data_IF_743040432413
#
_entry.id   IF_743040432413
#
_cell.length_a   1.000
_cell.length_b   1.000
_cell.length_c   1.000
_cell.angle_alpha   90.00
_cell.angle_beta   90.00
_cell.angle_gamma   90.00
#
_symmetry.space_group_name_H-M   'P 1'
#
loop_
_entity.id
_entity.type
_entity.pdbx_description
1 polymer ?
#
# COMPACT_ATOMS: atom_id res chain seq x y z
N UNK A 1 1.74 -5.70 -18.40
CA UNK A 1 3.05 -5.41 -17.63
C UNK A 1 3.16 -3.94 -17.69
N UNK A 2 3.09 -3.49 -19.26
CA UNK A 2 3.06 -1.69 -19.60
C UNK A 2 1.99 -1.10 -18.84
N UNK A 3 0.91 -1.12 -18.55
CA UNK A 3 0.03 -0.78 -17.75
C UNK A 3 0.53 0.06 -16.46
N UNK A 4 0.83 -1.10 -15.69
CA UNK A 4 1.71 -0.97 -14.06
C UNK A 4 2.40 -0.14 -14.40
N UNK A 5 3.80 -0.31 -15.13
CA UNK A 5 4.49 0.54 -15.15
C UNK A 5 4.26 2.10 -15.68
N UNK A 6 3.34 2.34 -16.04
CA UNK A 6 3.09 3.88 -16.91
C UNK A 6 2.34 4.17 -15.33
N UNK A 7 1.39 3.46 -15.04
CA UNK A 7 0.40 4.14 -13.98
C UNK A 7 1.63 4.53 -12.49
N UNK A 8 2.72 3.93 -12.30
CA UNK A 8 3.74 4.33 -10.95
C UNK A 8 4.98 5.20 -11.25
N UNK A 9 4.91 5.07 -12.61
CA UNK A 9 5.71 6.69 -13.75
C UNK A 9 5.05 7.55 -12.86
N UNK A 10 3.98 7.62 -13.06
CA UNK A 10 2.87 8.78 -12.93
C UNK A 10 3.18 9.32 -11.20
N UNK A 11 2.65 8.49 -10.65
CA UNK A 11 2.90 8.44 -8.97
C UNK A 11 3.71 8.64 -8.45
N UNK A 12 5.26 8.00 -8.94
CA UNK A 12 6.44 8.41 -8.59
C UNK A 12 7.20 9.88 -8.90
N UNK A 13 6.59 10.59 -9.88
CA UNK A 13 7.24 10.95 -10.68
C UNK A 13 8.44 11.08 -11.50
N UNK A 14 8.79 9.56 -11.72
CA UNK A 14 9.62 9.14 -12.66
C UNK A 14 9.33 9.66 -14.47
N UNK A 15 10.45 10.40 -14.57
CA UNK A 15 10.45 10.76 -16.02
C UNK A 15 10.71 10.46 -16.93
N UNK A 16 9.50 10.11 -17.90
CA UNK A 16 9.90 8.95 -18.87
C UNK A 16 11.37 9.04 -19.40
N UNK A 17 12.04 7.44 -19.24
CA UNK A 17 13.96 7.39 -20.09
C UNK A 17 14.67 7.99 -18.40
N UNK A 18 14.09 8.15 -17.31
CA UNK A 18 15.25 8.46 -16.20
C UNK A 18 14.51 7.17 -15.49
N UNK A 19 14.98 5.79 -15.58
CA UNK A 19 14.85 4.93 -14.42
C UNK A 19 15.89 4.72 -13.19
N UNK A 20 17.01 4.92 -13.58
CA UNK A 20 18.31 5.35 -12.81
C UNK A 20 17.85 6.03 -11.18
N UNK A 21 17.21 6.64 -11.81
CA UNK A 21 16.48 7.83 -10.22
C UNK A 21 16.54 7.24 -9.18
N UNK A 22 16.38 7.19 -7.56
CA UNK A 22 15.80 7.19 -6.48
C UNK A 22 14.54 7.26 -6.62
N UNK A 23 13.33 6.72 -6.64
CA UNK A 23 11.78 6.93 -6.70
C UNK A 23 11.33 6.01 -5.46
N UNK A 24 11.38 6.46 -4.53
CA UNK A 24 11.20 5.89 -3.18
C UNK A 24 9.57 5.82 -3.05
N UNK A 25 8.44 6.52 -3.90
CA UNK A 25 7.10 6.54 -4.17
C UNK A 25 6.97 5.67 -4.99
N UNK A 26 7.62 4.89 -6.21
CA UNK A 26 7.31 3.88 -6.79
C UNK A 26 7.02 2.49 -5.88
N UNK A 27 7.96 2.11 -4.58
CA UNK A 27 7.58 1.29 -4.03
C UNK A 27 6.21 1.02 -3.33
N UNK A 28 6.04 2.23 -2.75
CA UNK A 28 4.57 2.37 -2.05
C UNK A 28 3.51 2.33 -2.93
N UNK A 29 3.41 2.92 -4.63
CA UNK A 29 2.99 2.33 -5.44
C UNK A 29 2.69 1.21 -5.63
N UNK A 30 3.26 0.19 -5.45
CA UNK A 30 3.65 -1.20 -5.83
C UNK A 30 2.88 -1.74 -4.74
N UNK A 31 3.05 -1.64 -3.22
CA UNK A 31 2.69 -1.65 -2.25
C UNK A 31 1.23 -1.51 -2.06
N UNK A 32 0.92 -0.20 -2.73
CA UNK A 32 -0.99 -0.05 -2.59
C UNK A 32 -1.36 -0.77 -3.35
N UNK A 33 -0.82 -1.13 -4.50
CA UNK A 33 -1.62 -1.96 -5.55
C UNK A 33 -1.69 -3.30 -4.75
N UNK A 34 -0.69 -3.97 -4.73
CA UNK A 34 -0.44 -5.32 -3.94
C UNK A 34 -1.55 -5.31 -2.84
N UNK A 35 -1.39 -4.50 -1.61
CA UNK A 35 -2.33 -4.66 -0.68
C UNK A 35 -4.26 -3.86 -1.17
N UNK A 36 -4.29 -3.65 -1.96
CA UNK A 36 -5.50 -3.51 -2.58
C UNK A 36 -6.34 -4.69 -3.52
N UNK A 37 -5.04 -5.55 -4.39
CA UNK A 37 -5.20 -6.90 -4.80
C UNK A 37 -5.78 -7.90 -3.77
N UNK A 38 -4.68 -7.91 -2.90
CA UNK A 38 -5.13 -8.78 -1.70
C UNK A 38 -6.19 -8.35 -0.71
N UNK A 39 -6.61 -6.96 -0.36
CA UNK A 39 -7.98 -7.27 0.55
C UNK A 39 -8.97 -7.24 -0.76
N UNK A 40 -9.29 -6.72 -1.89
CA UNK A 40 -10.05 -7.43 -2.73
C UNK A 40 -10.21 -9.11 -2.68
N UNK A 41 -9.41 -9.87 -2.81
CA UNK A 41 -9.38 -11.06 -2.65
C UNK A 41 -10.20 -11.98 -2.09
N UNK A 42 -9.32 -11.17 -0.52
CA UNK A 42 -9.80 -11.94 1.11
C UNK A 42 -10.84 -10.89 1.23
N UNK A 43 -11.94 -9.63 0.86
CA UNK A 43 -12.69 -9.17 1.41
C UNK A 43 -14.08 -10.12 1.52
N UNK A 44 -14.58 -11.10 1.27
CA UNK A 44 -15.48 -12.27 1.11
C UNK A 44 -14.80 -13.43 2.31
N UNK A 45 -13.89 -13.65 2.65
CA UNK A 45 -13.58 -14.83 3.68
C UNK A 45 -13.54 -13.84 4.67
N UNK A 46 -13.14 -12.41 5.20
CA UNK A 46 -13.36 -11.80 5.90
C UNK A 46 -14.72 -10.94 6.65
N UNK A 47 -15.51 -11.20 5.44
CA UNK A 47 -17.08 -10.56 5.95
C UNK A 47 -17.63 -11.84 7.01
N UNK A 48 -17.14 -13.23 7.46
CA UNK A 48 -17.60 -14.62 7.65
C UNK A 48 -16.88 -14.62 9.01
N UNK A 49 -15.94 -13.83 9.46
CA UNK A 49 -14.94 -13.93 10.50
C UNK A 49 -15.55 -12.89 12.21
N UNK A 50 -16.04 -14.53 12.82
CA UNK A 50 -15.90 -13.63 14.27
C UNK A 50 -15.32 -13.44 15.10
N UNK A 51 -13.72 -13.82 15.35
CA UNK A 51 -12.74 -13.37 16.02
C UNK A 51 -12.71 -11.94 15.75
N UNK A 52 -12.39 -11.18 16.95
CA UNK A 52 -12.58 -9.82 17.43
C UNK A 52 -10.82 -9.52 16.93
N UNK A 53 -9.94 -9.91 17.12
CA UNK A 53 -8.67 -9.48 16.69
C UNK A 53 -8.57 -9.89 15.18
N UNK A 54 -9.15 -10.98 14.69
CA UNK A 54 -9.27 -10.43 13.12
C UNK A 54 -9.99 -9.51 12.32
N UNK A 55 -11.20 -8.74 13.01
CA UNK A 55 -11.69 -8.45 12.59
C UNK A 55 -11.22 -6.52 13.24
N UNK A 56 -10.36 -6.35 13.94
CA UNK A 56 -9.63 -5.72 14.18
C UNK A 56 -8.34 -5.12 13.23
N UNK A 57 -7.76 -6.64 12.91
CA UNK A 57 -6.57 -6.36 11.72
C UNK A 57 -7.09 -6.30 10.10
N UNK A 58 -8.26 -6.66 10.67
CA UNK A 58 -8.79 -6.52 9.13
C UNK A 58 -9.19 -4.84 8.59
N UNK A 59 -9.96 -4.40 9.62
CA UNK A 59 -9.91 -3.20 9.74
C UNK A 59 -9.22 -2.09 9.57
N UNK A 60 -7.86 -1.96 9.68
CA UNK A 60 -6.71 -1.68 10.25
C UNK A 60 -6.19 -1.60 9.10
N UNK A 61 -5.80 -2.96 8.27
CA UNK A 61 -5.32 -3.15 6.87
C UNK A 61 -6.44 -2.38 5.77
N UNK A 62 -7.67 -2.17 6.18
CA UNK A 62 -8.65 -1.35 5.75
C UNK A 62 -8.52 0.01 5.40
N UNK A 63 -7.87 0.85 6.57
CA UNK A 63 -7.87 1.84 6.73
C UNK A 63 -6.23 2.25 6.61
N UNK A 64 -5.18 1.40 6.39
CA UNK A 64 -3.70 1.51 5.97
C UNK A 64 -3.95 1.45 4.11
N UNK A 65 -4.47 0.42 3.86
CA UNK A 65 -5.11 0.43 2.07
C UNK A 65 -5.25 1.97 1.65
N UNK A 66 -6.20 2.56 2.12
CA UNK A 66 -6.77 4.11 2.15
C UNK A 66 -5.30 4.78 1.88
N UNK A 67 -4.72 4.88 3.41
CA UNK A 67 -3.76 5.98 3.42
C UNK A 67 -1.97 5.62 3.31
N UNK A 68 -2.45 4.62 2.12
CA UNK A 68 -0.53 4.10 1.56
C UNK A 68 -0.22 4.84 0.65
N UNK A 69 -1.26 5.60 0.11
CA UNK A 69 -0.89 6.18 -1.32
C UNK A 69 0.11 7.49 -1.02
N UNK A 70 -0.55 8.38 0.56
CA UNK A 70 -0.11 9.32 0.78
C UNK A 70 1.31 9.72 1.28
N UNK A 71 1.91 8.32 1.34
CA UNK A 71 3.25 8.25 2.10
C UNK A 71 4.04 8.05 1.30
N UNK A 72 5.48 9.08 1.35
CA UNK A 72 6.71 9.61 0.39
C UNK A 72 7.25 7.87 0.38
N UNK A 73 7.38 7.43 1.07
CA UNK A 73 8.27 5.87 0.84
C UNK A 73 7.70 4.94 2.12
N UNK A 74 7.55 3.63 1.59
CA UNK A 74 8.02 2.64 2.30
C UNK A 74 8.30 2.81 4.04
N UNK A 75 10.05 3.63 3.85
CA UNK A 75 10.14 4.09 5.72
C UNK A 75 9.05 4.37 6.44
N UNK A 76 8.73 5.95 5.54
CA UNK A 76 7.94 6.59 6.27
C UNK A 76 7.33 5.83 6.48
N UNK A 77 5.93 4.91 5.80
CA UNK A 77 4.92 4.48 6.39
C UNK A 77 5.04 2.97 7.70
N UNK A 78 6.67 2.63 7.36
CA UNK A 78 6.75 1.91 8.47
C UNK A 78 7.21 2.85 9.96
N UNK A 79 7.75 3.36 10.24
CA UNK A 79 7.97 4.50 10.69
C UNK A 79 6.56 5.01 11.86
N UNK A 80 5.89 5.44 10.83
CA UNK A 80 4.65 5.98 11.05
C UNK A 80 3.80 4.98 12.16
N UNK A 81 4.01 3.70 11.98
CA UNK A 81 3.37 2.51 12.78
C UNK A 81 3.93 2.34 14.14
N UNK A 82 4.95 2.26 13.83
CA UNK A 82 6.48 2.21 15.06
C UNK A 82 5.75 3.08 16.30
N UNK A 83 5.70 4.06 15.62
CA UNK A 83 5.38 5.77 16.47
C UNK A 83 4.29 5.93 17.08
N UNK A 84 2.92 4.81 16.68
CA UNK A 84 1.85 4.64 17.29
C UNK A 84 1.57 3.39 18.07
N UNK A 85 2.13 2.39 18.40
CA UNK A 85 2.52 0.90 19.40
C UNK A 85 2.89 2.00 20.33
N UNK A 86 1.82 1.41 21.59
CA UNK A 86 2.44 2.00 22.89
C UNK A 86 3.41 1.24 23.27
#
# INVERSE_FOLDING_TARGET
MLFLVSRFSQESGAKRGNWSGYYPKTNVACLAHLTDQLYQAYQEKFLRITDLMEVEAWTEIRNWRLSLPEYRSVEDFVRSKIELSP
#
